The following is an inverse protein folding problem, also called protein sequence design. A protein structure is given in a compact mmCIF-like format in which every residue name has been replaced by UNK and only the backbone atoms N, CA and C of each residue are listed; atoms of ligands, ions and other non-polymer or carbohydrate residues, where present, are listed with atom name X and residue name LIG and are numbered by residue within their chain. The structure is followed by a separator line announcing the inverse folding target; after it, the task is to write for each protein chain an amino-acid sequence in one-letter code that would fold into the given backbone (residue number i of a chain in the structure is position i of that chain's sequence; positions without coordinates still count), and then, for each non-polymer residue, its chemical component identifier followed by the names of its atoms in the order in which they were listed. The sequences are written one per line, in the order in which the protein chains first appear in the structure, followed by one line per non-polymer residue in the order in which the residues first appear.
data_IF_494122875772
#
_entry.id   IF_494122875772
#
_cell.length_a   1.000
_cell.length_b   1.000
_cell.length_c   1.000
_cell.angle_alpha   90.00
_cell.angle_beta   90.00
_cell.angle_gamma   90.00
#
_symmetry.space_group_name_H-M   'P 1'
#
loop_
_entity.id
_entity.type
_entity.pdbx_description
1 polymer ?
#
# COMPACT_ATOMS: atom_id res chain seq x y z
N UNK A 1 -33.30 21.80 0.34
CA UNK A 1 -32.89 21.55 -0.85
C UNK A 1 -31.11 21.63 -0.97
N UNK A 2 -30.77 23.33 -0.12
CA UNK A 2 -29.36 22.82 -0.24
C UNK A 2 -28.54 22.10 0.62
N UNK A 3 -29.09 21.98 1.76
CA UNK A 3 -28.24 21.05 2.79
C UNK A 3 -28.12 19.31 1.81
N UNK A 4 -28.96 19.08 1.76
CA UNK A 4 -28.99 17.45 0.87
C UNK A 4 -28.08 17.69 -0.49
N UNK A 5 -28.21 18.68 -1.05
CA UNK A 5 -26.89 19.16 -2.35
C UNK A 5 -25.18 18.67 -1.34
N UNK A 6 -25.28 19.58 -0.64
CA UNK A 6 -23.86 19.75 0.14
C UNK A 6 -23.19 18.00 0.82
N UNK A 7 -24.42 17.45 1.27
CA UNK A 7 -23.97 15.63 2.16
C UNK A 7 -23.78 15.10 0.74
N UNK A 8 -24.52 14.99 -0.54
CA UNK A 8 -24.17 14.58 -1.97
C UNK A 8 -23.09 14.62 -2.56
N UNK A 9 -22.93 16.32 -2.61
CA UNK A 9 -21.26 16.20 -2.95
C UNK A 9 -20.10 15.83 -1.80
N UNK A 10 -19.86 16.17 -0.73
CA UNK A 10 -19.04 15.93 0.15
C UNK A 10 -18.86 14.19 0.22
N UNK A 11 -20.27 13.27 -0.02
CA UNK A 11 -20.55 11.99 0.09
C UNK A 11 -19.01 11.53 -1.62
N UNK A 12 -19.89 12.31 -2.88
CA UNK A 12 -19.12 12.06 -3.60
C UNK A 12 -17.68 12.70 -3.62
N UNK A 13 -17.16 13.42 -3.46
CA UNK A 13 -15.70 13.69 -3.12
C UNK A 13 -15.01 12.79 -2.20
N UNK A 14 -15.35 12.23 -1.29
CA UNK A 14 -14.87 11.41 -0.10
C UNK A 14 -14.71 9.95 -0.95
N UNK A 15 -15.90 9.60 -1.43
CA UNK A 15 -15.42 8.07 -2.56
C UNK A 15 -14.36 8.97 -4.06
N UNK A 16 -14.25 9.99 -4.48
CA UNK A 16 -13.27 9.87 -5.21
C UNK A 16 -11.71 10.47 -4.61
N UNK A 17 -11.80 10.85 -3.84
CA UNK A 17 -10.33 10.85 -3.05
C UNK A 17 -10.15 9.59 -2.96
N UNK A 18 -11.08 8.65 -2.12
CA UNK A 18 -10.82 7.19 -2.05
C UNK A 18 -9.82 5.84 -2.93
N UNK A 19 -10.22 6.32 -4.25
CA UNK A 19 -9.73 6.27 -5.57
C UNK A 19 -8.80 6.65 -5.92
N UNK A 20 -8.11 7.83 -5.66
CA UNK A 20 -6.64 8.67 -6.46
C UNK A 20 -5.12 7.83 -6.02
N UNK A 21 -4.34 7.70 -6.79
CA UNK A 21 -3.53 7.61 -6.57
C UNK A 21 -2.59 8.80 -6.89
N UNK A 22 -1.89 8.45 -5.27
CA UNK A 22 -1.07 9.93 -5.37
C UNK A 22 0.17 9.56 -5.75
N UNK A 23 0.91 9.77 -6.62
CA UNK A 23 2.40 9.98 -7.17
C UNK A 23 3.32 10.52 -6.16
N UNK A 24 4.23 9.74 -6.00
CA UNK A 24 5.46 9.99 -5.03
C UNK A 24 6.94 9.58 -6.13
N UNK A 25 7.94 10.23 -5.65
CA UNK A 25 8.88 9.87 -6.25
C UNK A 25 10.07 9.01 -4.88
N UNK A 26 10.63 7.87 -4.94
CA UNK A 26 11.24 7.39 -4.09
C UNK A 26 12.29 7.77 -3.38
N UNK A 27 13.13 8.39 -3.81
CA UNK A 27 13.96 9.27 -2.96
C UNK A 27 13.23 10.77 -2.15
N UNK A 28 11.76 10.81 -2.55
CA UNK A 28 10.92 11.56 -1.37
C UNK A 28 10.76 10.84 0.00
N UNK A 29 10.75 9.48 -0.08
CA UNK A 29 10.32 8.67 0.92
C UNK A 29 11.12 8.61 2.02
N UNK A 30 10.95 9.34 2.98
CA UNK A 30 12.05 8.39 4.25
C UNK A 30 11.47 7.79 5.06
N UNK A 31 12.19 6.77 5.95
CA UNK A 31 12.20 5.88 6.31
C UNK A 31 12.42 6.05 8.01
N UNK A 32 11.48 5.99 8.90
CA UNK A 32 11.62 5.99 10.68
C UNK A 32 11.12 5.19 11.56
N UNK A 33 12.47 4.27 11.83
CA UNK A 33 12.14 2.79 12.86
C UNK A 33 11.24 3.45 14.02
N UNK A 34 10.39 2.76 14.04
CA UNK A 34 9.76 2.91 15.53
C UNK A 34 10.25 1.89 16.45
N UNK A 35 10.58 2.18 17.55
CA UNK A 35 10.85 0.41 18.31
C UNK A 35 9.70 1.07 19.21
N UNK A 36 9.01 -0.43 19.46
CA UNK A 36 8.37 -0.49 20.58
C UNK A 36 8.51 -1.50 21.51
N UNK A 37 9.46 -0.99 22.75
CA UNK A 37 9.12 -1.70 23.81
C UNK A 37 7.75 -2.58 24.57
N UNK A 38 7.65 -3.93 24.28
CA UNK A 38 6.84 -4.68 24.98
C UNK A 38 7.06 -4.55 27.17
N UNK A 39 5.63 -4.56 27.27
CA UNK A 39 5.83 -4.95 28.98
C UNK A 39 6.14 -5.91 29.22
N UNK A 40 5.74 -7.57 28.68
CA UNK A 40 6.78 -7.95 28.58
C UNK A 40 8.13 -8.33 28.44
N UNK A 41 9.20 -8.62 29.64
CA UNK A 41 10.66 -8.55 29.31
C UNK A 41 11.68 -9.69 28.23
N UNK A 42 9.67 -10.59 28.18
CA UNK A 42 10.18 -12.05 27.52
C UNK A 42 9.89 -11.92 25.42
N UNK A 43 9.31 -10.96 25.51
CA UNK A 43 8.98 -10.29 24.02
C UNK A 43 9.72 -10.07 23.60
N UNK A 44 10.16 -9.85 22.07
CA UNK A 44 11.32 -9.42 21.08
C UNK A 44 10.85 -7.55 20.90
N UNK A 45 12.03 -7.19 20.81
CA UNK A 45 11.46 -5.44 20.79
C UNK A 45 11.02 -5.66 19.34
N UNK A 46 9.86 -4.83 19.22
CA UNK A 46 8.85 -4.48 17.84
C UNK A 46 9.71 -3.22 17.39
N UNK A 47 10.56 -3.81 16.20
CA UNK A 47 10.96 -2.40 15.05
C UNK A 47 9.96 -2.51 14.07
N UNK A 48 9.43 -1.29 14.05
CA UNK A 48 8.42 -0.91 12.86
C UNK A 48 9.23 0.30 11.76
N UNK A 49 9.07 -0.05 10.78
CA UNK A 49 9.54 1.18 9.58
C UNK A 49 8.77 1.42 9.45
N UNK A 50 7.98 3.61 9.27
CA UNK A 50 7.34 4.42 9.05
C UNK A 50 7.72 4.87 8.00
N UNK A 51 7.00 4.88 6.79
CA UNK A 51 7.34 5.49 5.85
C UNK A 51 6.51 7.05 5.68
N UNK A 52 7.33 8.25 5.32
CA UNK A 52 6.94 9.05 5.47
C UNK A 52 7.26 10.33 4.19
N UNK A 53 6.17 11.13 4.20
CA UNK A 53 6.67 11.77 3.09
C UNK A 53 7.77 13.01 3.46
N UNK A 54 8.62 13.81 2.93
CA UNK A 54 9.60 15.13 2.79
C UNK A 54 9.30 15.58 3.97
N UNK A 55 7.87 16.26 4.43
CA UNK A 55 7.33 16.59 5.61
C UNK A 55 7.51 16.06 6.78
N UNK A 56 7.44 14.69 7.03
CA UNK A 56 7.85 14.22 7.66
C UNK A 56 5.86 13.27 8.33
N UNK A 57 5.48 13.50 7.27
CA UNK A 57 3.85 13.12 7.30
C UNK A 57 3.62 11.64 6.65
N UNK A 58 3.41 10.75 7.62
CA UNK A 58 3.21 9.23 7.07
C UNK A 58 2.49 9.38 6.16
N UNK A 59 3.30 8.14 5.00
CA UNK A 59 1.78 7.75 4.11
C UNK A 59 0.76 7.02 4.22
N UNK A 60 -0.37 7.28 3.45
CA UNK A 60 -2.00 7.20 4.01
C UNK A 60 -2.37 7.14 2.49
N UNK A 61 -2.97 5.78 2.40
CA UNK A 61 -3.68 5.86 1.18
C UNK A 61 -3.09 5.20 0.06
N UNK A 62 -3.50 5.12 -1.28
CA UNK A 62 -3.04 4.41 -2.67
C UNK A 62 -1.54 5.61 -3.30
N UNK A 63 -0.43 5.13 -3.68
CA UNK A 63 0.57 5.59 -3.96
C UNK A 63 1.24 4.94 -5.08
N UNK A 64 1.73 5.92 -6.06
CA UNK A 64 2.62 5.49 -6.88
C UNK A 64 4.07 6.05 -6.94
N UNK A 65 4.44 5.31 -6.35
CA UNK A 65 5.99 5.49 -6.40
C UNK A 65 7.35 5.06 -7.23
N UNK A 66 7.44 6.31 -7.87
CA UNK A 66 8.17 6.51 -9.05
C UNK A 66 9.82 5.86 -8.62
N UNK A 67 10.19 4.99 -8.80
CA UNK A 67 11.90 5.23 -9.16
C UNK A 67 12.69 5.33 -9.87
N UNK A 68 12.25 5.66 -11.01
CA UNK A 68 13.24 6.23 -12.16
C UNK A 68 11.96 6.95 -13.50
N UNK A 69 12.27 7.07 -14.40
CA UNK A 69 11.72 7.46 -15.60
C UNK A 69 10.41 6.15 -15.93
N UNK A 70 10.89 4.70 -16.28
CA UNK A 70 10.26 3.50 -16.29
C UNK A 70 9.74 2.81 -15.37
N UNK A 71 10.25 3.11 -14.22
CA UNK A 71 10.41 1.92 -13.35
C UNK A 71 9.32 2.75 -11.74
N UNK A 72 8.27 2.05 -11.47
CA UNK A 72 7.34 2.74 -10.77
C UNK A 72 6.76 0.89 -9.88
N UNK A 73 6.27 1.03 -8.91
CA UNK A 73 5.53 0.87 -8.15
C UNK A 73 4.33 1.29 -7.36
N UNK A 74 3.07 0.59 -7.10
CA UNK A 74 2.02 0.44 -6.95
C UNK A 74 1.78 0.20 -5.09
N UNK A 75 1.20 0.64 -4.50
CA UNK A 75 1.44 0.19 -3.48
C UNK A 75 0.10 1.21 -2.31
N UNK A 76 -0.33 0.39 -1.32
CA UNK A 76 -1.11 0.99 -0.30
C UNK A 76 -0.98 1.34 0.93
N UNK A 77 -0.22 1.87 1.34
CA UNK A 77 -0.34 2.53 3.13
C UNK A 77 -1.29 3.29 4.27
N UNK A 78 -1.24 2.10 5.39
CA UNK A 78 -1.75 2.86 6.45
C UNK A 78 -1.15 3.47 7.57
N UNK A 79 -0.68 4.89 7.69
CA UNK A 79 -0.49 5.51 8.58
C UNK A 79 1.16 4.87 8.61
N UNK A 80 1.47 5.21 7.48
CA UNK A 80 3.68 4.76 7.07
C UNK A 80 3.65 3.54 7.17
N UNK A 81 3.30 2.21 6.91
CA UNK A 81 2.92 0.93 6.73
C UNK A 81 2.56 0.54 5.55
N UNK A 82 2.95 -0.46 4.96
CA UNK A 82 2.52 -1.89 4.16
C UNK A 82 1.06 -1.95 4.63
N UNK A 83 -0.37 -1.87 3.35
CA UNK A 83 -1.57 -2.69 4.33
C UNK A 83 -1.00 -3.53 3.93
N UNK A 84 -1.89 -4.44 4.96
CA UNK A 84 -1.72 -5.74 5.15
C UNK A 84 -2.95 -6.44 4.78
N UNK A 85 -4.26 -5.81 4.06
CA UNK A 85 -5.32 -6.33 4.10
C UNK A 85 -5.85 -6.17 2.89
N UNK A 86 -6.24 -7.80 2.42
CA UNK A 86 -7.15 -8.35 1.08
C UNK A 86 -5.83 -7.60 0.18
N UNK A 87 -6.84 -6.96 -0.93
CA UNK A 87 -6.26 -6.09 -2.17
C UNK A 87 -5.76 -5.09 -1.75
N UNK A 88 -5.65 -4.42 -0.68
CA UNK A 88 -4.48 -3.60 -0.39
C UNK A 88 -2.84 -3.60 0.01
N UNK A 89 -2.97 -5.13 0.80
CA UNK A 89 -1.83 -5.82 0.84
C UNK A 89 -1.06 -5.78 -0.80
N UNK A 90 -1.40 -6.04 -2.02
CA UNK A 90 -0.96 -6.38 -3.14
C UNK A 90 -0.01 -4.92 -3.39
N UNK A 91 1.42 -5.65 -3.83
CA UNK A 91 2.35 -4.16 -4.35
C UNK A 91 2.49 -4.63 -5.71
N UNK A 92 2.29 -3.93 -6.63
CA UNK A 92 2.76 -4.07 -8.30
C UNK A 92 3.66 -3.16 -8.54
N UNK A 93 4.83 -3.91 -9.29
CA UNK A 93 5.76 -3.48 -9.58
C UNK A 93 5.82 -3.63 -11.41
N UNK A 94 5.77 -1.87 -12.02
CA UNK A 94 5.57 -1.70 -13.00
C UNK A 94 7.01 -1.17 -14.01
N UNK A 95 7.63 -2.11 -15.05
CA UNK A 95 9.04 -1.84 -15.54
C UNK A 95 8.64 -1.46 -16.84
N UNK A 96 8.42 -0.54 -17.64
CA UNK A 96 8.23 0.23 -18.65
C UNK A 96 7.32 0.24 -19.11
N UNK A 97 6.25 0.68 -17.95
CA UNK A 97 4.42 0.51 -18.26
C UNK A 97 3.75 -0.42 -18.07
N UNK A 98 4.55 -2.21 -18.16
CA UNK A 98 4.10 -2.79 -18.01
C UNK A 98 3.86 -3.72 -16.69
N UNK A 99 3.53 -4.40 -16.07
CA UNK A 99 3.32 -5.04 -14.78
C UNK A 99 4.63 -6.46 -14.78
N UNK A 100 5.71 -5.95 -13.92
CA UNK A 100 7.11 -7.19 -13.99
C UNK A 100 6.90 -8.10 -12.61
N UNK A 101 6.41 -7.44 -11.77
CA UNK A 101 6.37 -8.44 -10.34
C UNK A 101 5.01 -7.71 -9.38
N UNK A 102 4.47 -8.79 -8.95
CA UNK A 102 3.46 -8.89 -7.88
C UNK A 102 3.88 -9.57 -6.52
N UNK A 103 3.96 -8.52 -5.25
CA UNK A 103 4.25 -9.15 -4.80
C UNK A 103 2.66 -8.83 -3.27
N UNK A 104 2.67 -9.70 -2.31
CA UNK A 104 1.67 -9.55 -1.48
C UNK A 104 2.40 -9.30 0.05
N UNK A 105 2.01 -8.37 0.56
CA UNK A 105 2.92 -7.93 1.93
C UNK A 105 2.08 -8.00 2.97
N UNK A 106 2.73 -9.44 4.14
CA UNK A 106 2.34 -9.94 5.15
C UNK A 106 3.19 -10.45 6.14
N UNK A 107 2.80 -9.99 7.04
CA UNK A 107 3.82 -10.52 8.56
C UNK A 107 5.09 -9.87 7.99
N UNK A 108 5.14 -8.65 8.15
CA UNK A 108 6.40 -8.17 7.80
C UNK A 108 7.23 -8.18 6.36
N UNK A 109 6.73 -9.05 5.93
CA UNK A 109 7.19 -9.53 4.26
C UNK A 109 7.01 -9.39 2.75
N UNK A 110 7.58 -9.49 1.88
CA UNK A 110 6.84 -9.66 1.21
C UNK A 110 7.24 -10.86 0.75
N UNK A 111 5.88 -11.11 -0.13
CA UNK A 111 5.90 -12.80 -1.04
C UNK A 111 5.82 -12.31 -2.01
N UNK A 112 6.79 -12.97 -3.16
CA UNK A 112 6.89 -12.93 -4.42
C UNK A 112 5.16 -13.67 -4.68
N UNK A 113 4.24 -12.74 -5.20
CA UNK A 113 3.14 -14.19 -6.18
C UNK A 113 3.44 -14.16 -7.64
N UNK A 114 4.29 -13.26 -8.08
CA UNK A 114 4.29 -13.57 -9.91
C UNK A 114 5.55 -12.75 -10.46
N UNK A 115 6.29 -13.19 -11.56
CA UNK A 115 7.19 -12.69 -12.21
C UNK A 115 6.87 -12.83 -13.56
N UNK A 116 6.81 -11.59 -14.34
CA UNK A 116 6.26 -11.66 -15.70
C UNK A 116 5.41 -11.86 -16.88
N UNK A 117 4.31 -12.65 -15.98
CA UNK A 117 3.17 -13.65 -17.20
C UNK A 117 2.52 -14.22 -16.79
N UNK A 118 1.55 -13.40 -15.29
CA UNK A 118 0.18 -13.89 -14.83
C UNK A 118 -0.43 -12.93 -15.37
N UNK A 119 -2.34 -13.09 -15.68
CA UNK A 119 -2.68 -12.16 -15.69
C UNK A 119 -2.94 -11.66 -14.35
N UNK A 120 -3.45 -9.93 -14.09
CA UNK A 120 -3.49 -10.14 -13.17
C UNK A 120 -4.98 -10.34 -12.29
N UNK A 121 -5.87 -10.64 -13.00
CA UNK A 121 -7.14 -11.16 -12.50
C UNK A 121 -7.12 -12.81 -12.09
N UNK A 122 -6.75 -13.82 -12.51
CA UNK A 122 -6.19 -15.22 -11.62
C UNK A 122 -5.26 -14.73 -10.31
N UNK A 123 -4.46 -14.16 -10.65
CA UNK A 123 -3.67 -13.72 -9.15
C UNK A 123 -4.47 -13.36 -8.23
N UNK A 124 -5.50 -12.24 -8.66
CA UNK A 124 -6.61 -11.65 -7.24
C UNK A 124 -7.37 -12.83 -6.58
N UNK A 125 -8.19 -13.16 -7.60
CA UNK A 125 -9.01 -14.85 -7.51
C UNK A 125 -8.26 -15.18 -6.82
N UNK A 126 -7.39 -16.31 -6.99
CA UNK A 126 -6.02 -16.95 -6.18
C UNK A 126 -5.84 -16.36 -4.69
N UNK A 127 -5.34 -15.12 -4.20
CA UNK A 127 -5.93 -14.73 -3.33
C UNK A 127 -7.29 -14.50 -2.48
N UNK A 128 -8.34 -14.58 -3.32
CA UNK A 128 -9.54 -14.43 -2.74
C UNK A 128 -9.64 -15.97 -1.93
N UNK A 129 -9.54 -16.81 -2.37
CA UNK A 129 -9.72 -18.22 -2.29
C UNK A 129 -8.43 -18.47 -0.86
N UNK A 130 -7.32 -18.28 -0.96
CA UNK A 130 -6.46 -18.44 0.23
C UNK A 130 -7.17 -17.69 1.50
N UNK A 131 -8.02 -16.61 1.54
CA UNK A 131 -8.43 -15.56 2.71
C UNK A 131 -9.87 -16.35 3.08
N UNK A 132 -10.45 -16.91 2.19
CA UNK A 132 -11.66 -17.85 2.56
C UNK A 132 -11.23 -19.29 3.21
N UNK A 133 -10.07 -19.92 3.36
CA UNK A 133 -9.68 -21.06 4.03
C UNK A 133 -9.22 -20.86 5.22
N UNK A 134 -8.81 -20.10 5.39
CA UNK A 134 -8.56 -19.12 7.06
C UNK A 134 -9.33 -18.44 7.96
#
# INVERSE_FOLDING_TARGET
MKKLFIILFTFFISNFYAQITIPIKDKNIRIKEKVTISKDPRSPLLISKIRTNRLGIPLNGRYKVKQDKNNYYIAYFKKGRHNTKGKKSIVKYYKEGKIDKIYIYRDNNFILLSQNSFKEDKIILFMFNINDIN
#
